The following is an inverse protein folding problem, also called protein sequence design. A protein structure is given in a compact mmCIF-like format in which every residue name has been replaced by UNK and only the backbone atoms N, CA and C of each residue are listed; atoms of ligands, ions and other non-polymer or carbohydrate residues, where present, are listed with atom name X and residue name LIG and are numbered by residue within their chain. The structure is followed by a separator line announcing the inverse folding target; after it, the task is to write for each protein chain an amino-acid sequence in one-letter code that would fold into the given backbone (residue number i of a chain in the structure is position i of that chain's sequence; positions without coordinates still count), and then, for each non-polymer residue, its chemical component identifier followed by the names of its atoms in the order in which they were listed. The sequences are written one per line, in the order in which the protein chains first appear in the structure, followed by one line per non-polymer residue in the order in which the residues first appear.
data_IF_488922979292
#
_entry.id   IF_488922979292
#
_cell.length_a   1.000
_cell.length_b   1.000
_cell.length_c   1.000
_cell.angle_alpha   90.00
_cell.angle_beta   90.00
_cell.angle_gamma   90.00
#
_symmetry.space_group_name_H-M   'P 1'
#
loop_
_entity.id
_entity.type
_entity.pdbx_description
1 polymer ?
#
# COMPACT_ATOMS: atom_id res chain seq x y z
N UNK A 1 7.50 -10.53 62.35
CA UNK A 1 7.95 -11.20 61.16
C UNK A 1 7.31 -12.37 60.44
N UNK A 2 6.01 -12.29 59.49
CA UNK A 2 6.11 -12.07 58.77
C UNK A 2 5.28 -13.27 57.76
N UNK A 3 4.21 -13.65 57.68
CA UNK A 3 3.58 -15.00 57.59
C UNK A 3 4.10 -14.70 55.74
N UNK A 4 3.66 -15.87 55.29
CA UNK A 4 4.32 -16.03 53.75
C UNK A 4 3.61 -16.84 53.60
N UNK A 5 2.56 -15.82 52.72
CA UNK A 5 1.33 -16.67 51.63
C UNK A 5 2.30 -17.49 50.69
N UNK A 6 2.03 -18.62 50.18
CA UNK A 6 2.30 -19.27 49.15
C UNK A 6 1.14 -19.81 47.89
N UNK A 7 1.35 -18.22 46.99
CA UNK A 7 0.23 -18.42 45.79
C UNK A 7 0.39 -19.50 44.91
N UNK A 8 -0.59 -20.43 45.28
CA UNK A 8 -0.58 -21.58 43.75
C UNK A 8 -0.95 -21.05 42.57
N UNK A 9 0.33 -20.69 41.48
CA UNK A 9 -0.52 -19.89 40.01
C UNK A 9 -0.79 -21.53 39.51
N UNK A 10 -2.19 -21.72 39.37
CA UNK A 10 -3.06 -22.72 38.40
C UNK A 10 -2.67 -22.44 37.18
N UNK A 11 -1.76 -22.80 36.65
CA UNK A 11 -1.82 -22.55 35.12
C UNK A 11 -3.13 -23.15 33.58
N UNK A 12 -3.82 -22.35 34.01
CA UNK A 12 -5.01 -22.62 32.86
C UNK A 12 -4.66 -22.78 31.67
N UNK A 13 -4.12 -24.07 31.36
CA UNK A 13 -4.11 -24.58 29.82
C UNK A 13 -5.26 -24.53 28.72
N UNK A 14 -5.47 -23.84 27.86
CA UNK A 14 -6.34 -23.59 27.16
C UNK A 14 -6.23 -24.79 26.09
N UNK A 15 -6.89 -25.84 26.66
CA UNK A 15 -7.27 -26.59 25.00
C UNK A 15 -8.05 -25.75 24.15
N UNK A 16 -7.27 -25.53 22.71
CA UNK A 16 -7.60 -25.10 21.56
C UNK A 16 -8.36 -26.23 21.15
N UNK A 17 -9.52 -26.07 21.48
CA UNK A 17 -10.81 -27.49 20.10
C UNK A 17 -10.68 -27.31 18.78
N UNK A 18 -9.75 -28.38 18.38
CA UNK A 18 -9.50 -28.53 17.12
C UNK A 18 -10.63 -29.05 16.47
N UNK A 19 -11.80 -28.48 15.75
CA UNK A 19 -12.94 -29.12 15.04
C UNK A 19 -12.31 -30.00 14.16
N UNK A 20 -12.09 -31.17 14.54
CA UNK A 20 -11.87 -32.01 13.61
C UNK A 20 -12.96 -32.95 12.73
N UNK A 21 -12.60 -33.38 11.46
CA UNK A 21 -14.04 -34.44 11.34
C UNK A 21 -13.40 -35.15 10.33
N UNK A 22 -13.55 -37.03 10.49
CA UNK A 22 -12.87 -37.72 9.52
C UNK A 22 -14.13 -38.90 9.86
N UNK A 23 -13.74 -39.63 8.25
CA UNK A 23 -14.39 -40.38 8.08
C UNK A 23 -13.79 -41.66 6.82
N UNK A 24 -14.55 -42.70 6.63
CA UNK A 24 -13.75 -43.46 6.11
C UNK A 24 -13.29 -43.50 4.80
N UNK A 25 -12.96 -42.28 3.92
CA UNK A 25 -12.50 -41.75 3.01
C UNK A 25 -12.44 -40.60 2.54
N UNK A 26 -12.23 -39.69 4.23
CA UNK A 26 -11.80 -38.58 3.98
C UNK A 26 -11.42 -38.01 5.68
N UNK A 27 -10.01 -36.91 6.14
CA UNK A 27 -10.21 -36.41 6.94
C UNK A 27 -9.71 -34.63 6.91
N UNK A 28 -10.73 -34.38 7.54
CA UNK A 28 -11.03 -32.89 7.54
C UNK A 28 -10.35 -31.93 8.99
N UNK A 29 -9.52 -30.62 9.01
CA UNK A 29 -9.12 -30.21 10.34
C UNK A 29 -9.11 -28.70 9.38
N UNK A 30 -9.25 -28.00 10.81
CA UNK A 30 -9.27 -26.55 10.86
C UNK A 30 -7.89 -25.87 10.97
N UNK A 31 -7.46 -25.55 9.66
CA UNK A 31 -6.12 -24.42 9.84
C UNK A 31 -6.75 -23.16 10.64
N UNK A 32 -5.10 -23.04 11.96
CA UNK A 32 -4.91 -22.35 12.24
C UNK A 32 -4.86 -20.48 11.38
N UNK A 33 -6.22 -19.86 11.74
CA UNK A 33 -6.69 -18.48 11.33
C UNK A 33 -5.96 -17.71 12.02
N UNK A 34 -4.77 -16.81 10.32
CA UNK A 34 -4.22 -15.26 10.67
C UNK A 34 -5.03 -14.64 11.18
N UNK A 35 -6.70 -14.34 10.66
CA UNK A 35 -7.15 -12.85 10.19
C UNK A 35 -8.71 -13.62 10.58
N UNK A 36 -8.95 -14.37 11.68
CA UNK A 36 -9.97 -14.37 12.19
C UNK A 36 -10.91 -15.38 11.19
N UNK A 37 -11.15 -16.06 10.06
CA UNK A 37 -11.40 -16.67 9.33
C UNK A 37 -10.70 -17.97 9.30
N UNK A 38 -12.08 -19.28 9.49
CA UNK A 38 -12.08 -20.30 10.12
C UNK A 38 -12.04 -20.88 8.26
N UNK A 39 -10.36 -21.27 8.22
CA UNK A 39 -10.10 -22.45 7.03
C UNK A 39 -10.06 -24.21 7.30
N UNK A 40 -9.96 -24.34 6.28
CA UNK A 40 -10.30 -25.76 6.59
C UNK A 40 -9.39 -26.64 5.62
N UNK A 41 -8.78 -27.45 5.48
CA UNK A 41 -8.11 -28.55 4.76
C UNK A 41 -8.85 -29.98 5.13
N UNK A 42 -9.24 -30.58 3.73
CA UNK A 42 -9.85 -32.01 3.82
C UNK A 42 -8.70 -32.79 2.87
N UNK A 43 -8.78 -33.71 3.28
CA UNK A 43 -7.57 -34.75 2.42
C UNK A 43 -8.49 -35.90 2.60
N UNK A 44 -8.39 -36.46 0.81
CA UNK A 44 -9.62 -37.34 0.48
C UNK A 44 -8.84 -38.78 0.22
N UNK A 45 -9.00 -39.80 0.58
CA UNK A 45 -8.72 -40.87 0.77
C UNK A 45 -8.99 -41.73 -0.47
N UNK A 46 -8.89 -42.71 -1.14
CA UNK A 46 -9.61 -44.26 -1.62
C UNK A 46 -9.15 -44.16 -3.32
N UNK A 47 -9.71 -45.05 -3.72
CA UNK A 47 -9.68 -45.93 -5.29
C UNK A 47 -10.41 -45.51 -6.49
N UNK A 48 -11.42 -44.40 -5.92
CA UNK A 48 -12.43 -43.30 -6.70
C UNK A 48 -11.92 -42.09 -6.53
N UNK A 49 -11.02 -41.45 -5.41
CA UNK A 49 -11.20 -40.03 -5.12
C UNK A 49 -10.38 -39.42 -6.24
N UNK A 50 -11.50 -38.16 -6.30
CA UNK A 50 -11.18 -37.08 -7.25
C UNK A 50 -11.62 -35.73 -6.81
N UNK A 51 -10.93 -34.60 -6.99
CA UNK A 51 -10.80 -33.50 -6.57
C UNK A 51 -12.30 -33.47 -6.14
N UNK A 52 -14.01 -33.46 -7.30
CA UNK A 52 -15.44 -33.64 -7.11
C UNK A 52 -15.37 -34.28 -5.49
N UNK A 53 -14.99 -35.39 -5.23
CA UNK A 53 -15.08 -35.88 -3.91
C UNK A 53 -14.68 -34.88 -2.66
N UNK A 54 -13.81 -34.91 -2.90
CA UNK A 54 -12.99 -33.22 -1.63
C UNK A 54 -14.42 -32.40 -1.94
N UNK A 55 -14.68 -31.69 -2.95
CA UNK A 55 -15.84 -30.35 -3.10
C UNK A 55 -17.20 -31.18 -2.19
N UNK A 56 -17.36 -32.25 -2.38
CA UNK A 56 -18.64 -32.50 -2.00
C UNK A 56 -18.54 -32.60 -0.07
N UNK A 57 -17.38 -33.15 0.21
CA UNK A 57 -17.20 -33.25 1.57
C UNK A 57 -16.55 -31.84 2.36
N UNK A 58 -16.42 -31.15 1.53
CA UNK A 58 -16.39 -29.48 1.93
C UNK A 58 -17.49 -29.48 1.44
N UNK A 59 -18.85 -29.03 0.60
CA UNK A 59 -19.59 -28.69 0.91
C UNK A 59 -20.81 -29.26 2.02
N UNK A 60 -20.68 -30.57 2.66
CA UNK A 60 -21.32 -30.86 3.46
C UNK A 60 -20.82 -30.07 4.79
N UNK A 61 -19.85 -29.88 4.92
CA UNK A 61 -19.24 -29.26 6.00
C UNK A 61 -19.49 -27.74 5.84
N UNK A 62 -19.89 -27.30 5.05
CA UNK A 62 -20.24 -25.49 4.73
C UNK A 62 -21.64 -25.69 5.13
N UNK A 63 -22.74 -26.67 5.09
CA UNK A 63 -24.25 -26.78 5.32
C UNK A 63 -24.44 -26.01 4.07
N UNK A 64 -25.30 -24.73 4.39
CA UNK A 64 -26.14 -24.34 3.72
C UNK A 64 -25.23 -22.95 2.87
N UNK A 65 -24.09 -22.86 3.57
CA UNK A 65 -22.79 -21.62 3.27
C UNK A 65 -21.95 -22.20 1.95
N UNK A 66 -22.00 -21.00 1.01
CA UNK A 66 -20.98 -21.38 -0.12
C UNK A 66 -19.48 -22.03 0.37
N UNK A 67 -19.27 -23.28 -0.41
CA UNK A 67 -17.86 -23.16 -0.39
C UNK A 67 -16.68 -22.84 -1.20
N UNK A 68 -15.76 -21.97 -0.75
CA UNK A 68 -14.63 -21.38 -1.21
C UNK A 68 -13.38 -21.59 -1.24
N UNK A 69 -12.80 -22.31 -2.06
CA UNK A 69 -11.29 -22.46 -1.93
C UNK A 69 -10.00 -21.74 -2.09
N UNK A 70 -9.47 -21.89 -0.92
CA UNK A 70 -8.80 -20.53 -0.80
C UNK A 70 -7.00 -20.50 -1.29
N UNK A 71 -7.05 -21.72 -1.58
CA UNK A 71 -5.16 -21.84 -2.44
C UNK A 71 -5.72 -22.71 -3.51
N UNK A 72 -6.11 -22.06 -4.73
CA UNK A 72 -5.47 -22.37 -6.40
C UNK A 72 -4.85 -21.58 -6.56
N UNK A 73 -4.17 -20.73 -6.03
CA UNK A 73 -2.89 -19.92 -6.59
C UNK A 73 -1.14 -20.35 -6.63
N UNK A 74 -1.81 -22.02 -7.50
CA UNK A 74 -0.42 -21.54 -8.37
C UNK A 74 -1.45 -22.50 -9.76
N UNK A 75 -1.05 -22.10 -10.73
CA UNK A 75 -0.46 -22.91 -12.17
C UNK A 75 0.93 -23.34 -11.48
N UNK A 76 1.06 -24.53 -11.81
CA UNK A 76 3.07 -24.96 -11.42
C UNK A 76 3.33 -25.28 -10.13
N UNK A 77 2.79 -26.19 -9.49
CA UNK A 77 2.98 -27.41 -9.06
C UNK A 77 2.92 -28.82 -9.78
N UNK A 78 3.79 -29.27 -10.43
CA UNK A 78 3.55 -30.70 -11.25
C UNK A 78 3.10 -31.35 -9.80
N UNK A 79 1.93 -32.31 -9.06
CA UNK A 79 1.75 -32.80 -8.59
C UNK A 79 0.67 -32.00 -7.42
N UNK A 80 -0.14 -31.09 -7.75
CA UNK A 80 -0.87 -30.69 -6.57
C UNK A 80 -1.81 -32.11 -6.30
N UNK A 81 -1.50 -32.83 -5.01
CA UNK A 81 -2.29 -33.55 -5.26
C UNK A 81 -4.23 -33.85 -5.15
N UNK A 82 -4.71 -34.41 -5.87
CA UNK A 82 -6.66 -33.81 -6.08
C UNK A 82 -7.11 -34.37 -5.24
N UNK A 83 -6.57 -35.26 -3.99
CA UNK A 83 -6.62 -35.39 -2.80
C UNK A 83 -6.57 -34.38 -1.83
N UNK A 84 -6.06 -33.31 -1.89
CA UNK A 84 -6.48 -32.34 -1.09
C UNK A 84 -6.58 -31.11 -1.42
N UNK A 85 -7.85 -30.13 -0.54
CA UNK A 85 -8.32 -28.68 -0.77
C UNK A 85 -8.27 -28.24 0.43
N UNK A 86 -7.75 -27.00 0.39
CA UNK A 86 -8.22 -25.79 1.61
C UNK A 86 -9.32 -25.12 1.26
N UNK A 87 -10.52 -24.90 1.70
CA UNK A 87 -11.85 -24.15 1.85
C UNK A 87 -12.34 -23.08 2.94
N UNK A 88 -12.81 -22.57 2.71
CA UNK A 88 -13.54 -21.59 3.51
C UNK A 88 -15.25 -21.95 3.30
N UNK A 89 -16.16 -22.00 4.29
CA UNK A 89 -17.31 -22.06 4.47
C UNK A 89 -17.59 -20.30 4.54
N UNK A 90 -18.67 -19.87 4.08
CA UNK A 90 -19.10 -18.36 3.79
C UNK A 90 -19.13 -17.82 1.94
N UNK A 91 -19.67 -16.83 1.87
CA UNK A 91 -19.26 -15.82 1.43
C UNK A 91 -17.71 -15.65 0.84
N UNK A 92 -17.39 -15.39 0.23
CA UNK A 92 -15.85 -14.57 0.15
C UNK A 92 -16.47 -13.24 1.64
N UNK A 93 -15.44 -13.27 2.64
CA UNK A 93 -15.23 -11.73 2.85
C UNK A 93 -15.03 -10.47 2.11
N UNK A 94 -16.96 -10.06 1.83
CA UNK A 94 -17.04 -9.14 1.07
C UNK A 94 -15.71 -7.67 1.40
N UNK A 95 -14.98 -7.84 -0.02
CA UNK A 95 -13.49 -7.33 -0.07
C UNK A 95 -13.06 -6.25 1.26
N UNK A 96 -12.90 -7.57 2.11
CA UNK A 96 -12.35 -6.97 3.47
C UNK A 96 -11.87 -5.30 3.43
N UNK A 97 -12.98 -4.39 4.15
CA UNK A 97 -12.99 -3.07 3.63
C UNK A 97 -11.50 -2.62 3.43
N UNK A 98 -11.82 -2.47 1.83
CA UNK A 98 -10.48 -1.76 0.69
C UNK A 98 -10.19 -0.92 1.72
N UNK A 99 -9.19 -0.90 2.12
CA UNK A 99 -8.84 0.01 3.85
C UNK A 99 -9.35 1.08 3.56
N UNK A 100 -10.20 1.52 4.15
CA UNK A 100 -11.26 2.74 3.60
C UNK A 100 -10.42 3.68 2.83
N UNK A 101 -10.36 3.89 2.06
CA UNK A 101 -9.65 4.67 1.26
C UNK A 101 -9.82 6.12 1.42
N UNK A 102 -8.93 6.49 2.15
CA UNK A 102 -9.40 8.00 2.81
C UNK A 102 -10.34 8.41 2.31
N UNK A 103 -11.33 9.43 2.55
CA UNK A 103 -11.98 9.67 2.16
C UNK A 103 -11.38 10.80 1.39
N UNK A 104 -11.53 11.33 -0.38
CA UNK A 104 -10.22 12.04 -0.96
C UNK A 104 -9.88 13.38 -0.23
N UNK A 105 -8.80 13.25 0.83
CA UNK A 105 -8.39 14.17 1.45
C UNK A 105 -7.98 15.61 0.46
N UNK A 106 -8.95 16.26 1.05
CA UNK A 106 -8.85 18.07 -0.11
C UNK A 106 -7.41 17.97 -0.43
N UNK A 107 -7.13 17.83 -1.49
CA UNK A 107 -5.58 17.84 -2.13
C UNK A 107 -5.75 19.15 -2.74
N UNK A 108 -4.49 20.35 -2.09
CA UNK A 108 -4.17 21.70 -2.89
C UNK A 108 -3.35 21.28 -3.75
N UNK A 109 -3.50 21.26 -5.15
CA UNK A 109 -2.04 21.05 -6.12
C UNK A 109 -1.98 22.71 -6.37
N UNK A 110 -0.30 22.64 -6.54
CA UNK A 110 0.30 23.84 -7.23
C UNK A 110 1.40 23.60 -8.13
N UNK A 111 1.55 24.17 -9.44
CA UNK A 111 2.76 23.53 -9.93
C UNK A 111 3.20 24.88 -10.30
N UNK A 112 5.19 25.13 -10.33
CA UNK A 112 5.97 25.84 -10.45
C UNK A 112 6.56 25.23 -11.74
N UNK A 113 6.38 25.68 -12.65
CA UNK A 113 6.70 25.45 -14.05
C UNK A 113 7.95 26.58 -14.78
N UNK A 114 8.82 25.87 -15.23
CA UNK A 114 9.30 26.75 -16.11
C UNK A 114 11.26 27.52 -15.45
N UNK A 115 12.06 28.24 -16.65
CA UNK A 115 13.47 28.14 -16.32
C UNK A 115 13.30 29.57 -15.30
N UNK A 116 12.23 30.48 -15.27
CA UNK A 116 12.16 31.31 -13.78
C UNK A 116 11.97 30.64 -12.85
N UNK A 117 12.15 29.98 -12.09
CA UNK A 117 12.14 28.96 -10.95
C UNK A 117 13.44 28.70 -10.53
N UNK A 118 14.01 27.87 -11.51
CA UNK A 118 15.17 27.11 -11.39
C UNK A 118 16.34 27.67 -12.26
N UNK A 119 17.54 27.87 -12.57
CA UNK A 119 18.43 27.73 -13.62
C UNK A 119 18.77 26.61 -13.72
N UNK A 120 18.88 27.00 -15.23
CA UNK A 120 19.80 25.39 -15.86
C UNK A 120 20.58 24.65 -15.02
N UNK A 121 20.39 23.92 -15.07
CA UNK A 121 21.38 22.48 -14.56
C UNK A 121 21.74 23.06 -12.51
N UNK A 122 20.76 23.84 -11.99
CA UNK A 122 20.61 24.24 -10.92
C UNK A 122 18.96 23.65 -9.89
N UNK A 123 19.78 23.43 -8.53
CA UNK A 123 18.43 23.53 -7.37
C UNK A 123 18.28 23.99 -7.09
N UNK A 124 19.00 25.91 -7.05
CA UNK A 124 18.29 26.69 -6.45
C UNK A 124 17.28 27.51 -6.65
N UNK A 125 16.62 27.88 -5.66
CA UNK A 125 15.27 28.61 -5.65
C UNK A 125 15.71 30.19 -5.98
N UNK A 126 15.25 30.31 -7.46
CA UNK A 126 14.89 31.94 -8.06
C UNK A 126 14.67 32.81 -6.98
N UNK A 127 14.70 34.06 -7.37
CA UNK A 127 13.77 35.01 -6.47
C UNK A 127 12.15 35.03 -6.70
N UNK A 128 12.23 34.89 -8.25
CA UNK A 128 10.76 34.74 -8.69
C UNK A 128 10.49 33.62 -7.64
N UNK A 129 10.77 32.23 -7.85
CA UNK A 129 9.91 31.22 -7.27
C UNK A 129 9.82 30.91 -5.65
N UNK A 130 10.66 31.78 -5.05
CA UNK A 130 10.32 32.36 -3.73
C UNK A 130 8.94 33.42 -3.51
N UNK A 131 9.15 34.14 -4.06
CA UNK A 131 8.17 34.93 -4.42
C UNK A 131 6.47 34.22 -4.28
N UNK A 132 6.39 33.54 -5.80
CA UNK A 132 5.84 32.62 -5.58
C UNK A 132 5.13 31.60 -4.84
N UNK A 133 6.26 31.22 -4.00
CA UNK A 133 6.13 29.80 -2.88
C UNK A 133 5.78 31.14 -1.70
N UNK A 134 6.45 32.23 -1.61
CA UNK A 134 5.66 33.17 -0.26
C UNK A 134 4.33 33.48 -0.64
N UNK A 135 3.42 33.70 -2.05
CA UNK A 135 2.05 33.80 -2.04
C UNK A 135 1.69 32.41 -1.70
N UNK A 136 1.93 32.00 -2.23
CA UNK A 136 1.75 30.05 -1.72
C UNK A 136 1.08 30.31 -0.14
N UNK A 137 2.16 30.48 0.33
CA UNK A 137 2.41 30.23 1.88
C UNK A 137 1.30 31.29 2.57
N UNK A 138 0.95 32.78 1.84
CA UNK A 138 0.09 33.62 2.51
C UNK A 138 -0.88 33.06 2.27
N UNK A 139 -1.30 32.16 1.13
CA UNK A 139 -3.21 32.21 0.83
C UNK A 139 -3.06 30.73 2.21
N UNK A 140 -2.15 30.01 2.18
CA UNK A 140 -2.47 29.39 3.11
C UNK A 140 -2.10 29.55 4.41
N UNK A 141 -2.08 30.40 4.73
CA UNK A 141 -2.09 31.08 6.65
C UNK A 141 -1.50 30.16 7.69
N UNK A 142 -1.93 30.35 8.81
CA UNK A 142 -2.00 28.73 9.78
C UNK A 142 -2.41 27.72 9.15
N UNK A 143 -2.76 27.45 8.34
CA UNK A 143 -3.66 25.91 8.41
C UNK A 143 -2.20 24.74 8.51
N UNK A 144 -2.89 23.85 9.31
CA UNK A 144 -2.23 22.80 9.18
C UNK A 144 -2.80 21.45 7.92
N UNK A 145 -1.59 21.06 7.96
CA UNK A 145 -1.72 19.47 6.86
C UNK A 145 -1.15 18.71 6.98
N UNK A 146 -2.37 17.12 6.66
CA UNK A 146 -1.65 15.96 7.11
C UNK A 146 -0.47 15.91 6.40
N UNK A 147 -0.22 16.08 5.37
CA UNK A 147 0.96 16.24 4.33
C UNK A 147 1.32 17.00 3.21
N UNK A 148 2.74 17.39 3.07
CA UNK A 148 2.89 18.09 1.69
C UNK A 148 4.21 17.25 1.01
N UNK A 149 3.28 17.13 -0.66
CA UNK A 149 4.39 16.38 -1.16
C UNK A 149 4.90 17.47 -2.29
N UNK A 150 6.44 17.24 -2.75
CA UNK A 150 6.64 17.81 -3.87
C UNK A 150 7.38 16.74 -5.26
N UNK A 151 7.06 16.94 -5.74
CA UNK A 151 7.63 16.26 -7.00
C UNK A 151 8.32 17.01 -8.22
N UNK A 152 9.73 16.92 -7.94
CA UNK A 152 10.10 17.21 -9.70
C UNK A 152 10.61 16.74 -10.66
N UNK A 153 10.61 17.46 -11.39
CA UNK A 153 10.60 17.23 -12.72
C UNK A 153 11.31 17.53 -13.96
N UNK A 154 12.32 16.83 -14.66
CA UNK A 154 13.06 17.85 -15.52
C UNK A 154 12.93 17.42 -16.85
N UNK A 155 13.11 18.08 -18.21
CA UNK A 155 13.44 17.43 -19.46
C UNK A 155 13.90 16.67 -19.64
N UNK A 156 13.73 15.68 -20.72
CA UNK A 156 14.59 14.35 -21.30
C UNK A 156 16.19 14.94 -21.61
N UNK A 157 16.81 16.33 -21.48
CA UNK A 157 18.07 16.73 -21.44
C UNK A 157 18.76 15.94 -21.10
N UNK A 158 19.80 15.64 -20.94
CA UNK A 158 21.25 14.68 -20.28
C UNK A 158 20.78 13.21 -19.91
N UNK A 159 21.63 12.63 -19.14
CA UNK A 159 21.37 11.68 -18.51
C UNK A 159 19.96 11.62 -17.85
N UNK A 160 19.74 10.09 -17.39
CA UNK A 160 18.73 9.87 -16.55
C UNK A 160 18.99 9.81 -14.93
N UNK A 161 20.00 9.84 -14.61
CA UNK A 161 20.49 9.55 -13.57
C UNK A 161 20.29 11.12 -13.06
N UNK A 162 21.46 11.67 -13.54
CA UNK A 162 21.47 13.04 -13.82
C UNK A 162 19.95 13.96 -13.52
N UNK A 163 18.69 13.76 -14.49
CA UNK A 163 18.04 13.87 -14.26
C UNK A 163 16.97 13.63 -13.17
N UNK A 164 17.13 12.51 -12.75
CA UNK A 164 16.30 12.08 -11.41
C UNK A 164 17.39 12.47 -10.04
N UNK A 165 18.76 12.71 -10.00
CA UNK A 165 19.34 13.66 -9.05
C UNK A 165 18.70 15.24 -8.69
N UNK A 166 18.79 15.51 -9.92
CA UNK A 166 18.61 17.35 -10.48
C UNK A 166 16.88 17.51 -10.14
N UNK A 167 16.29 16.84 -10.04
CA UNK A 167 14.31 16.77 -9.95
C UNK A 167 14.58 16.80 -8.41
N UNK A 168 15.24 15.68 -7.62
CA UNK A 168 15.21 15.36 -6.56
C UNK A 168 15.50 16.26 -5.33
N UNK A 169 17.06 16.71 -6.24
CA UNK A 169 17.47 18.34 -5.57
C UNK A 169 16.35 19.42 -5.52
N UNK A 170 15.69 19.58 -6.70
CA UNK A 170 14.43 20.71 -6.68
C UNK A 170 13.39 20.72 -5.88
N UNK A 171 13.06 19.29 -5.38
CA UNK A 171 11.77 18.83 -4.64
C UNK A 171 12.45 19.32 -3.14
N UNK A 172 13.56 18.58 -3.16
CA UNK A 172 14.13 18.74 -1.83
C UNK A 172 14.45 20.80 -1.49
N UNK A 173 14.98 21.57 -2.11
CA UNK A 173 15.05 22.57 -2.13
C UNK A 173 13.60 23.32 -1.75
N UNK A 174 12.53 23.23 -2.72
CA UNK A 174 10.73 23.54 -2.16
C UNK A 174 10.76 22.97 -1.45
N UNK A 175 11.08 21.95 -0.79
CA UNK A 175 10.53 21.49 0.35
C UNK A 175 10.83 21.85 1.93
N UNK A 176 12.34 21.95 1.66
CA UNK A 176 12.98 22.55 2.84
C UNK A 176 12.88 24.48 2.85
N UNK A 177 12.48 24.98 1.71
CA UNK A 177 11.52 26.38 1.60
C UNK A 177 10.50 26.58 2.24
N UNK A 178 9.41 25.71 2.15
CA UNK A 178 8.26 25.98 2.74
C UNK A 178 8.27 25.74 4.06
N UNK A 179 9.04 24.58 4.76
CA UNK A 179 8.87 24.33 6.15
C UNK A 179 9.57 25.25 6.57
N UNK A 180 10.80 25.87 6.29
CA UNK A 180 12.03 27.04 7.35
C UNK A 180 10.76 28.26 7.31
N UNK A 181 10.00 28.67 5.98
CA UNK A 181 8.82 29.46 5.79
C UNK A 181 7.65 29.74 6.76
N UNK A 182 7.35 28.69 7.62
CA UNK A 182 6.67 28.36 8.38
C UNK A 182 5.54 27.26 8.11
N UNK A 183 5.25 27.17 6.89
CA UNK A 183 4.35 25.58 6.54
C UNK A 183 4.25 24.60 7.39
N UNK A 184 2.73 24.25 8.09
CA UNK A 184 2.57 23.54 9.31
C UNK A 184 2.29 22.19 8.71
N UNK A 185 2.98 21.07 8.56
CA UNK A 185 2.46 19.94 8.22
C UNK A 185 3.11 18.62 8.97
N UNK A 186 2.79 17.46 9.23
CA UNK A 186 2.63 16.43 10.13
C UNK A 186 4.09 15.82 8.87
N UNK A 187 4.04 15.97 7.95
CA UNK A 187 4.65 15.01 7.20
C UNK A 187 4.90 16.01 5.75
N UNK A 188 6.07 15.67 5.40
CA UNK A 188 6.93 16.43 4.26
C UNK A 188 7.99 15.93 3.09
N UNK A 189 7.27 14.87 2.20
CA UNK A 189 7.80 14.10 1.17
C UNK A 189 8.47 15.25 0.09
N UNK A 190 9.90 14.49 -0.55
CA UNK A 190 10.40 14.97 -1.42
C UNK A 190 10.95 14.35 -2.56
N UNK A 191 9.78 14.04 -3.79
CA UNK A 191 10.15 13.40 -4.58
C UNK A 191 10.97 13.67 -6.11
N UNK A 192 11.73 13.32 -6.58
CA UNK A 192 12.32 13.50 -7.88
C UNK A 192 12.16 12.33 -8.72
N UNK A 193 11.67 12.95 -9.75
CA UNK A 193 11.01 11.78 -10.86
C UNK A 193 11.82 11.76 -12.45
N UNK A 194 12.92 12.48 -12.30
CA UNK A 194 13.72 12.87 -13.75
C UNK A 194 13.05 13.39 -14.96
N UNK A 195 12.89 12.57 -16.05
CA UNK A 195 12.07 13.19 -17.10
C UNK A 195 10.55 12.24 -17.29
N UNK A 196 10.67 11.72 -16.15
CA UNK A 196 9.62 10.14 -16.03
C UNK A 196 7.98 11.45 -16.56
N UNK A 197 6.55 10.96 -17.22
CA UNK A 197 5.79 11.97 -16.36
C UNK A 197 5.81 13.31 -17.57
N UNK A 198 6.49 13.31 -18.62
CA UNK A 198 6.17 14.80 -19.14
C UNK A 198 4.99 15.39 -19.74
N UNK A 199 4.82 16.82 -19.31
CA UNK A 199 3.77 17.37 -19.34
C UNK A 199 3.39 18.19 -20.60
N UNK A 200 4.55 18.13 -21.38
CA UNK A 200 4.85 18.31 -23.02
C UNK A 200 5.75 17.61 -23.32
N UNK A 201 5.73 17.92 -25.20
CA UNK A 201 6.50 17.24 -25.94
C UNK A 201 8.01 17.88 -25.79
N UNK A 202 8.72 16.79 -25.96
CA UNK A 202 10.76 17.02 -25.56
C UNK A 202 11.39 17.25 -26.75
N UNK A 203 10.30 17.70 -27.65
CA UNK A 203 10.96 17.77 -29.38
C UNK A 203 10.81 19.25 -29.51
N UNK A 204 10.45 19.80 -28.56
CA UNK A 204 10.28 21.63 -28.73
C UNK A 204 10.71 21.76 -27.77
N UNK A 205 11.82 23.22 -27.55
CA UNK A 205 11.89 24.36 -26.83
C UNK A 205 11.00 24.47 -25.62
N UNK A 206 9.50 24.84 -26.46
CA UNK A 206 8.38 25.49 -25.15
C UNK A 206 7.90 24.02 -24.39
N UNK A 207 8.03 22.74 -25.10
CA UNK A 207 7.56 21.69 -24.51
C UNK A 207 8.68 21.30 -22.95
N UNK A 208 10.15 21.41 -23.69
CA UNK A 208 10.94 20.67 -22.68
C UNK A 208 11.04 22.00 -21.46
N UNK A 209 10.63 23.27 -21.72
CA UNK A 209 10.16 24.18 -20.78
C UNK A 209 9.30 24.02 -19.62
N UNK A 210 8.16 23.20 -20.03
CA UNK A 210 6.97 22.89 -19.39
C UNK A 210 7.63 21.73 -18.56
N UNK A 211 7.84 20.78 -19.38
CA UNK A 211 8.67 19.55 -18.54
C UNK A 211 9.05 19.59 -17.29
N UNK A 212 10.68 20.92 -17.28
CA UNK A 212 11.15 21.48 -16.08
C UNK A 212 10.47 21.89 -15.09
N UNK A 213 9.83 21.32 -14.24
CA UNK A 213 8.54 22.01 -13.46
C UNK A 213 8.89 21.06 -11.98
N UNK A 214 8.25 21.84 -11.03
CA UNK A 214 7.96 21.26 -9.29
C UNK A 214 6.49 21.23 -9.31
N UNK A 215 6.08 20.14 -8.77
CA UNK A 215 4.68 19.62 -8.31
C UNK A 215 4.72 19.72 -6.96
N UNK A 216 3.62 20.61 -6.15
CA UNK A 216 3.26 20.75 -4.54
C UNK A 216 1.99 20.37 -4.26
N UNK A 217 1.69 19.44 -3.98
CA UNK A 217 0.46 18.49 -3.43
C UNK A 217 0.57 18.75 -2.00
N UNK A 218 -0.71 19.60 -1.35
CA UNK A 218 -0.69 20.23 0.02
C UNK A 218 -2.32 19.56 0.26
N UNK A 219 -1.50 18.49 1.26
CA UNK A 219 -3.27 17.10 2.04
C UNK A 219 -3.70 17.80 3.69
N UNK A 220 -5.02 17.91 3.45
CA UNK A 220 -5.50 18.58 5.35
C UNK A 220 -5.70 17.18 6.14
#
# INVERSE_FOLDING_TARGET
MKNIHLVLLASVVSLAACSSASGPTYNAYELQSRNGIRTFQVDCHGILSTAKTCMKVATRMCGNEPVRLVDTTTPYRDGADPHSIVFQCGAAPGPAAAAVAPAPVPVEKVSLTGDAYFATDSAVLSPVARAELDKLLNRQGDRHFSRVEVHGYTDATGSEAHNQALSKHRADAVAAYLRERGLKADTFEATGYGEAAPAASNDTAEGRARNRRVEISLQR
#
